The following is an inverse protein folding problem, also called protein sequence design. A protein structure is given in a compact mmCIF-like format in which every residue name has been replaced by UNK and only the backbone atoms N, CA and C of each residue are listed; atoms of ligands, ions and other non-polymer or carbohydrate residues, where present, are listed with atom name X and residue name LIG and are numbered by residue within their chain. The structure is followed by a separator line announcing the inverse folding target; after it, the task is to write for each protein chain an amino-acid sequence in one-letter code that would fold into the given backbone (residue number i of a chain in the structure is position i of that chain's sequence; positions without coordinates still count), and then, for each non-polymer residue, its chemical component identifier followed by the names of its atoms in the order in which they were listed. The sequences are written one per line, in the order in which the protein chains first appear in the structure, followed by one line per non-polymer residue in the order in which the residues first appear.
data_IF_020396035855
#
_entry.id   IF_020396035855
#
_cell.length_a   1.000
_cell.length_b   1.000
_cell.length_c   1.000
_cell.angle_alpha   90.00
_cell.angle_beta   90.00
_cell.angle_gamma   90.00
#
_symmetry.space_group_name_H-M   'P 1'
#
loop_
_entity.id
_entity.type
_entity.pdbx_description
1 polymer ?
#
# COMPACT_ATOMS: atom_id res chain seq x y z
N UNK A 1 -13.00 -22.35 3.77
CA UNK A 1 -13.01 -22.03 5.30
C UNK A 1 -11.57 -22.64 5.96
N UNK A 2 -10.52 -21.91 6.35
CA UNK A 2 -8.80 -22.77 6.68
C UNK A 2 -9.38 -23.03 8.07
N UNK A 3 -8.53 -24.25 8.28
CA UNK A 3 -8.16 -24.84 9.78
C UNK A 3 -7.86 -23.70 10.51
N UNK A 4 -7.32 -22.33 10.31
CA UNK A 4 -7.37 -21.11 11.07
C UNK A 4 -8.70 -20.76 11.71
N UNK A 5 -8.99 -20.70 11.09
CA UNK A 5 -11.04 -20.21 11.29
C UNK A 5 -11.68 -21.47 12.35
N UNK A 6 -11.57 -22.59 11.67
CA UNK A 6 -11.80 -23.99 12.33
C UNK A 6 -11.10 -24.02 13.85
N UNK A 7 -9.97 -23.75 14.10
CA UNK A 7 -9.43 -24.05 15.04
C UNK A 7 -9.34 -22.93 16.60
N UNK A 8 -9.94 -21.54 15.39
CA UNK A 8 -10.14 -20.29 16.67
C UNK A 8 -11.46 -20.68 16.82
N UNK A 9 -12.39 -21.10 16.33
CA UNK A 9 -13.81 -21.07 16.78
C UNK A 9 -14.12 -19.59 16.09
N UNK A 10 -13.60 -19.37 14.95
CA UNK A 10 -13.61 -17.25 14.68
C UNK A 10 -15.02 -17.35 13.58
N UNK A 11 -16.15 -18.48 13.54
CA UNK A 11 -17.41 -18.53 13.24
C UNK A 11 -18.11 -17.52 13.65
N UNK A 12 -17.35 -16.90 14.17
CA UNK A 12 -18.47 -15.21 15.06
C UNK A 12 -18.45 -14.15 13.74
N UNK A 13 -17.01 -14.26 13.42
CA UNK A 13 -16.81 -12.95 12.03
C UNK A 13 -17.44 -13.58 10.87
N UNK A 14 -18.34 -14.38 10.64
CA UNK A 14 -19.56 -14.67 10.02
C UNK A 14 -19.76 -13.61 8.80
N UNK A 15 -19.50 -12.59 9.22
CA UNK A 15 -20.21 -11.36 8.65
C UNK A 15 -19.31 -10.51 7.71
N UNK A 16 -17.89 -10.82 7.17
CA UNK A 16 -17.16 -10.11 6.48
C UNK A 16 -17.80 -9.73 5.24
N UNK A 17 -17.67 -11.43 4.98
CA UNK A 17 -18.81 -11.22 3.43
C UNK A 17 -20.02 -10.75 3.44
N UNK A 18 -20.52 -10.01 4.05
CA UNK A 18 -21.56 -9.17 4.52
C UNK A 18 -20.97 -7.16 4.43
N UNK A 19 -19.95 -6.98 4.86
CA UNK A 19 -19.21 -5.72 4.99
C UNK A 19 -19.18 -5.51 3.68
N UNK A 20 -20.12 -4.01 3.84
CA UNK A 20 -19.83 -2.73 2.60
C UNK A 20 -18.87 -2.27 2.87
N UNK A 21 -18.05 -1.64 2.25
CA UNK A 21 -16.75 -0.68 2.09
C UNK A 21 -16.80 0.42 2.58
N UNK A 22 -18.14 1.23 2.47
CA UNK A 22 -18.56 2.22 3.68
C UNK A 22 -18.49 2.00 5.21
N UNK A 23 -18.55 0.90 6.06
CA UNK A 23 -18.85 0.21 7.10
C UNK A 23 -17.13 -0.53 7.45
N UNK A 24 -16.64 -0.03 6.59
CA UNK A 24 -15.16 -0.52 6.82
C UNK A 24 -14.06 0.33 8.50
N UNK A 25 -14.78 1.52 8.56
CA UNK A 25 -14.31 2.16 9.70
C UNK A 25 -14.74 1.16 11.14
N UNK A 26 -16.34 1.36 10.85
CA UNK A 26 -17.22 0.51 12.14
C UNK A 26 -16.56 -1.17 12.42
N UNK A 27 -16.40 -1.64 11.47
CA UNK A 27 -15.26 -2.95 11.43
C UNK A 27 -14.11 -3.04 12.73
N UNK A 28 -13.26 -1.90 11.56
CA UNK A 28 -12.02 -1.97 12.37
C UNK A 28 -12.07 -1.56 13.93
N UNK A 29 -13.02 -0.38 14.61
CA UNK A 29 -13.05 -0.37 15.43
C UNK A 29 -13.89 -0.99 16.27
N UNK A 30 -14.80 -2.16 16.02
CA UNK A 30 -15.47 -2.66 16.56
C UNK A 30 -14.91 -3.71 17.81
N UNK A 31 -15.69 -3.92 18.67
CA UNK A 31 -14.91 -4.49 19.68
C UNK A 31 -14.47 -6.10 19.60
N UNK A 32 -15.21 -6.64 18.12
CA UNK A 32 -15.60 -8.01 17.78
C UNK A 32 -13.88 -8.27 17.02
N UNK A 33 -13.75 -7.03 16.29
CA UNK A 33 -12.44 -7.09 15.73
C UNK A 33 -11.25 -6.86 16.60
N UNK A 34 -11.29 -6.28 17.57
CA UNK A 34 -10.35 -6.38 18.38
C UNK A 34 -9.89 -7.55 19.47
N UNK A 35 -11.12 -8.01 19.68
CA UNK A 35 -10.83 -9.35 20.19
C UNK A 35 -10.61 -10.29 19.22
N UNK A 36 -10.77 -10.60 17.97
CA UNK A 36 -10.54 -11.40 16.85
C UNK A 36 -8.80 -11.34 16.32
N UNK A 37 -8.55 -10.16 16.10
CA UNK A 37 -7.30 -9.78 15.97
C UNK A 37 -6.24 -9.75 17.43
N UNK A 38 -6.51 -10.04 18.70
CA UNK A 38 -6.34 -10.54 19.25
C UNK A 38 -5.92 -11.74 19.73
N UNK A 39 -7.02 -12.50 19.30
CA UNK A 39 -6.92 -14.18 19.21
C UNK A 39 -5.38 -14.84 17.52
N UNK A 40 -6.06 -13.92 16.61
CA UNK A 40 -4.99 -14.05 15.82
C UNK A 40 -3.39 -14.19 15.93
N UNK A 41 -3.32 -12.85 16.54
CA UNK A 41 -1.94 -12.68 17.08
C UNK A 41 -1.32 -13.85 18.34
N UNK A 42 -2.13 -14.48 19.41
CA UNK A 42 -1.92 -15.44 20.31
C UNK A 42 -1.77 -16.53 19.48
N UNK A 43 -2.77 -17.36 18.40
CA UNK A 43 -2.28 -18.06 17.86
C UNK A 43 -1.26 -18.57 17.11
N UNK A 44 -0.67 -17.19 16.31
CA UNK A 44 0.72 -17.33 15.49
C UNK A 44 1.58 -17.26 16.43
N UNK A 45 1.58 -16.91 18.29
CA UNK A 45 2.60 -16.88 18.86
C UNK A 45 3.16 -18.42 19.02
N UNK A 46 1.96 -19.42 19.13
CA UNK A 46 2.00 -20.79 19.21
C UNK A 46 2.60 -21.92 17.82
N UNK A 47 2.28 -20.34 16.37
CA UNK A 47 2.66 -21.72 15.38
C UNK A 47 3.75 -21.21 14.96
N UNK A 48 4.26 -22.56 14.64
CA UNK A 48 5.78 -22.59 13.47
C UNK A 48 5.33 -21.80 12.18
N UNK A 49 6.67 -21.09 11.99
CA UNK A 49 6.96 -20.08 10.69
C UNK A 49 6.12 -20.26 9.49
N UNK A 50 6.07 -21.76 9.36
CA UNK A 50 4.67 -21.93 8.03
C UNK A 50 3.39 -21.85 8.48
N UNK A 51 3.13 -21.76 9.21
CA UNK A 51 1.62 -22.02 10.02
C UNK A 51 1.49 -20.66 10.29
N UNK A 52 1.92 -19.83 10.44
CA UNK A 52 2.18 -18.20 10.98
C UNK A 52 0.43 -17.71 9.93
N UNK A 53 -0.09 -16.98 10.11
CA UNK A 53 -1.39 -16.22 9.34
C UNK A 53 -1.35 -14.74 9.18
N UNK A 54 -1.99 -13.89 8.60
CA UNK A 54 -2.52 -12.35 9.03
C UNK A 54 -3.46 -12.02 8.37
N UNK A 55 -4.29 -10.96 8.38
CA UNK A 55 -5.05 -10.39 8.34
C UNK A 55 -6.08 -10.45 6.56
N UNK A 56 -4.17 -10.16 5.83
CA UNK A 56 -4.80 -10.33 4.65
C UNK A 56 -5.02 -11.35 4.10
N UNK A 57 -4.44 -12.69 4.34
CA UNK A 57 -4.81 -14.17 4.46
C UNK A 57 -6.17 -14.30 4.37
N UNK A 58 -6.50 -14.10 5.58
CA UNK A 58 -7.40 -14.45 6.22
C UNK A 58 -8.89 -13.41 5.61
N UNK A 59 -8.80 -12.00 5.28
CA UNK A 59 -9.52 -11.76 4.58
C UNK A 59 -9.50 -11.92 2.78
N UNK A 60 -8.57 -12.58 2.43
CA UNK A 60 -8.21 -12.89 1.15
C UNK A 60 -9.34 -14.06 0.66
N UNK A 61 -9.17 -15.22 1.59
CA UNK A 61 -9.67 -16.49 1.94
C UNK A 61 -11.49 -16.23 1.91
N UNK A 62 -11.59 -15.36 2.80
CA UNK A 62 -13.15 -15.10 3.31
C UNK A 62 -13.67 -14.30 2.23
N UNK A 63 -13.40 -13.18 1.15
CA UNK A 63 -14.03 -12.15 1.03
C UNK A 63 -13.47 -12.61 -0.81
N UNK A 64 -12.61 -13.12 -1.04
CA UNK A 64 -11.79 -13.41 -2.30
C UNK A 64 -10.84 -11.76 -2.22
N UNK A 65 -9.90 -11.70 -3.23
CA UNK A 65 -9.04 -10.93 -3.31
C UNK A 65 -8.88 -9.56 -3.44
N UNK A 66 -9.74 -9.35 -4.56
CA UNK A 66 -10.20 -8.04 -5.13
C UNK A 66 -10.94 -7.06 -3.73
N UNK A 67 -11.53 -7.86 -2.39
CA UNK A 67 -12.93 -7.24 -2.04
C UNK A 67 -11.91 -6.81 -0.54
N UNK A 68 -10.75 -7.63 -0.49
CA UNK A 68 -10.11 -7.44 0.92
C UNK A 68 -9.46 -6.59 0.42
N UNK A 69 -8.46 -6.15 -0.96
CA UNK A 69 -7.68 -5.03 -1.22
C UNK A 69 -8.42 -4.01 -1.20
N UNK A 70 -9.89 -3.39 -1.53
CA UNK A 70 -10.76 -2.56 -1.70
C UNK A 70 -10.60 -2.32 -0.07
N UNK A 71 -11.21 -3.30 1.17
CA UNK A 71 -11.21 -2.79 2.02
C UNK A 71 -10.04 -2.17 2.59
N UNK A 72 -8.99 -2.56 2.47
CA UNK A 72 -7.81 -2.10 3.09
C UNK A 72 -7.35 -1.02 2.40
N UNK A 73 -7.63 -0.37 0.92
CA UNK A 73 -7.39 0.64 0.38
C UNK A 73 -8.67 1.60 1.03
N UNK A 74 -9.42 1.57 1.40
CA UNK A 74 -10.51 2.11 2.24
C UNK A 74 -9.93 2.70 3.43
N UNK A 75 -9.18 1.77 4.38
CA UNK A 75 -8.98 1.59 5.41
C UNK A 75 -7.88 2.64 5.76
N UNK A 76 -6.85 2.92 4.54
CA UNK A 76 -5.51 3.47 4.58
C UNK A 76 -6.37 4.93 3.78
N UNK A 77 -7.48 5.21 3.28
CA UNK A 77 -7.81 6.53 3.41
C UNK A 77 -8.97 7.02 4.66
N UNK A 78 -9.05 6.45 5.56
CA UNK A 78 -9.83 6.40 6.76
C UNK A 78 -9.77 8.25 7.57
N UNK A 79 -10.25 8.88 7.63
CA UNK A 79 -10.33 9.84 8.97
C UNK A 79 -9.72 9.34 9.95
N UNK A 80 -10.62 8.06 10.77
CA UNK A 80 -9.78 7.40 11.52
C UNK A 80 -8.21 7.27 11.69
N UNK A 81 -7.28 7.77 12.56
CA UNK A 81 -6.04 7.32 12.39
C UNK A 81 -5.73 6.26 12.55
N UNK A 82 -6.40 5.36 14.03
CA UNK A 82 -6.11 3.71 14.38
C UNK A 82 -6.43 3.39 12.86
N UNK A 83 -8.02 3.57 11.89
CA UNK A 83 -7.99 2.49 11.14
C UNK A 83 -7.20 2.74 10.01
N UNK A 84 -6.64 3.75 9.64
CA UNK A 84 -6.11 4.18 8.93
C UNK A 84 -4.36 4.02 9.01
N UNK A 85 -4.01 3.77 9.54
CA UNK A 85 -2.98 3.01 10.31
C UNK A 85 -3.08 1.47 9.80
N UNK A 86 -4.23 0.80 10.65
CA UNK A 86 -4.13 -0.79 9.99
C UNK A 86 -4.07 -0.82 8.44
N UNK A 87 -5.04 0.41 7.98
CA UNK A 87 -5.40 -0.12 6.61
C UNK A 87 -3.76 0.12 6.10
N UNK A 88 -2.77 0.86 5.86
CA UNK A 88 -1.64 0.91 5.61
C UNK A 88 -0.90 -0.28 6.31
N UNK A 89 -0.80 -0.87 6.93
CA UNK A 89 -0.16 -2.09 7.73
C UNK A 89 -0.54 -3.17 7.21
N UNK A 90 -2.17 -3.34 6.38
CA UNK A 90 -2.44 -4.62 5.60
C UNK A 90 -2.19 -4.30 4.51
N UNK A 91 -1.94 -3.11 4.03
CA UNK A 91 -1.11 -2.78 2.23
C UNK A 91 0.48 -2.97 2.49
N UNK A 92 1.30 -3.14 3.69
CA UNK A 92 2.25 -3.48 3.61
C UNK A 92 2.34 -4.99 3.85
N UNK A 93 1.71 -5.74 4.40
CA UNK A 93 1.11 -7.19 4.63
C UNK A 93 1.07 -7.75 3.05
N UNK A 94 0.46 -7.10 2.24
CA UNK A 94 -0.20 -7.88 0.69
C UNK A 94 1.13 -7.72 -0.13
N UNK A 95 1.84 -6.75 0.31
CA UNK A 95 3.22 -6.38 -0.52
C UNK A 95 4.58 -7.37 -0.30
N UNK A 96 4.56 -7.43 0.50
CA UNK A 96 5.30 -8.75 1.40
C UNK A 96 4.63 -9.96 0.66
N UNK A 97 3.55 -10.31 0.39
CA UNK A 97 3.16 -11.79 0.12
C UNK A 97 3.15 -12.35 -1.18
N UNK A 98 3.04 -11.21 -2.46
CA UNK A 98 3.16 -10.96 -3.40
C UNK A 98 4.90 -10.62 -3.71
N UNK A 99 5.76 -10.42 -2.85
CA UNK A 99 7.11 -10.16 -2.97
C UNK A 99 7.45 -11.67 -3.09
N UNK A 100 7.05 -12.45 -1.80
CA UNK A 100 7.98 -13.91 -1.42
C UNK A 100 6.67 -14.47 -2.70
N UNK A 101 5.62 -14.24 -3.41
CA UNK A 101 5.47 -15.01 -4.75
C UNK A 101 5.95 -14.76 -5.60
N UNK A 102 7.20 -13.81 -5.78
CA UNK A 102 7.87 -13.98 -6.95
C UNK A 102 7.66 -12.12 -7.74
N UNK A 103 7.28 -11.17 -6.98
CA UNK A 103 7.14 -10.18 -7.34
C UNK A 103 6.83 -9.53 -8.48
N UNK A 104 5.50 -10.11 -7.94
CA UNK A 104 4.57 -9.81 -9.32
C UNK A 104 3.99 -8.38 -9.09
N UNK A 105 4.63 -7.30 -9.83
CA UNK A 105 3.43 -6.05 -9.76
C UNK A 105 2.65 -6.05 -11.05
N UNK A 106 3.18 -6.96 -11.44
CA UNK A 106 1.56 -6.34 -12.93
C UNK A 106 0.28 -6.85 -12.46
N UNK A 107 0.48 -7.86 -11.53
CA UNK A 107 -0.72 -8.71 -11.24
C UNK A 107 -1.25 -7.46 -9.69
N UNK A 108 -0.37 -6.78 -8.95
CA UNK A 108 -1.07 -6.02 -7.89
C UNK A 108 -2.00 -5.05 -8.58
N UNK A 109 -1.00 -4.40 -9.93
CA UNK A 109 -1.76 -3.33 -10.45
C UNK A 109 -2.93 -3.89 -11.63
N UNK A 110 -3.14 -5.00 -11.80
CA UNK A 110 -3.93 -5.47 -12.77
C UNK A 110 -5.37 -6.15 -11.63
N UNK A 111 -5.06 -6.20 -10.61
CA UNK A 111 -6.11 -6.21 -9.24
C UNK A 111 -6.65 -5.17 -8.56
N UNK A 112 -6.05 -4.67 -8.67
CA UNK A 112 -6.15 -3.21 -7.75
C UNK A 112 -6.86 -1.77 -8.53
N UNK A 113 -6.28 -2.35 -9.87
CA UNK A 113 -6.67 -0.71 -10.91
C UNK A 113 -5.06 0.00 -10.33
N UNK A 114 -4.60 0.42 -11.47
CA UNK A 114 -3.17 1.42 -11.34
C UNK A 114 -3.04 2.38 -10.10
N UNK A 115 -4.16 2.92 -10.11
CA UNK A 115 -4.16 4.16 -9.06
C UNK A 115 -4.27 3.75 -7.91
N UNK A 116 -5.12 2.55 -7.56
CA UNK A 116 -4.86 1.78 -6.16
C UNK A 116 -3.97 1.50 -6.33
N UNK A 117 -3.08 1.15 -6.93
CA UNK A 117 -1.99 0.12 -6.67
C UNK A 117 -0.78 1.24 -6.31
N UNK A 118 -0.59 2.22 -6.80
CA UNK A 118 -0.04 3.90 -6.75
C UNK A 118 -0.02 4.47 -5.58
N UNK A 119 -1.35 4.44 -5.20
CA UNK A 119 -1.49 5.08 -3.75
C UNK A 119 -0.87 3.99 -2.36
N UNK A 120 -1.07 2.56 -2.54
CA UNK A 120 -0.45 1.27 -1.85
C UNK A 120 1.10 1.52 -1.90
N UNK A 121 1.19 2.05 -3.33
CA UNK A 121 3.11 1.69 -3.05
C UNK A 121 3.25 2.60 -2.28
N UNK A 122 2.56 3.81 -2.72
CA UNK A 122 3.02 5.34 -2.10
C UNK A 122 3.07 5.43 -0.08
N UNK A 123 2.09 4.56 -0.08
CA UNK A 123 1.93 4.27 2.06
C UNK A 123 2.84 3.48 1.87
N UNK A 124 3.21 2.41 1.38
CA UNK A 124 4.35 1.72 1.87
C UNK A 124 6.01 2.08 1.79
N UNK A 125 6.49 3.14 1.14
CA UNK A 125 7.25 4.05 1.07
C UNK A 125 7.53 4.71 2.72
N UNK A 126 6.03 5.19 2.77
CA UNK A 126 5.99 6.16 4.52
C UNK A 126 5.89 5.26 5.31
N UNK A 127 6.00 3.88 5.49
CA UNK A 127 5.98 2.65 6.48
C UNK A 127 7.29 2.99 7.50
N UNK A 128 7.03 2.61 8.95
CA UNK A 128 8.11 2.44 9.63
C UNK A 128 9.01 1.20 9.83
N UNK A 129 8.57 0.27 8.97
CA UNK A 129 9.26 -0.84 8.38
C UNK A 129 9.92 -0.95 7.12
N UNK A 130 11.44 -0.49 7.78
CA UNK A 130 12.22 -0.57 6.16
C UNK A 130 12.21 -1.31 5.48
N UNK A 131 11.80 -2.96 5.37
CA UNK A 131 11.12 -3.72 4.44
C UNK A 131 9.80 -3.63 3.65
N UNK A 132 8.95 -2.63 4.08
CA UNK A 132 7.89 -2.55 3.30
C UNK A 132 7.82 -0.35 2.66
N UNK A 133 8.91 -0.14 3.36
CA UNK A 133 9.52 1.00 2.54
C UNK A 133 10.46 0.41 1.06
N UNK A 134 11.41 0.00 1.11
CA UNK A 134 12.32 -0.64 0.19
C UNK A 134 10.94 -0.94 -0.59
N UNK A 135 10.04 -1.99 -0.62
CA UNK A 135 9.10 -2.68 -1.20
C UNK A 135 8.14 -1.84 -2.25
N UNK A 136 8.06 -0.62 -1.34
CA UNK A 136 7.19 0.31 -1.38
C UNK A 136 7.86 1.21 -2.61
N UNK A 137 9.28 1.82 -2.70
CA UNK A 137 9.99 2.35 -3.28
C UNK A 137 10.34 1.45 -4.56
N UNK A 138 10.31 0.54 -4.30
CA UNK A 138 10.82 -0.71 -5.64
C UNK A 138 9.23 -0.62 -7.04
N UNK A 139 8.31 -0.89 -6.12
CA UNK A 139 6.84 -0.88 -6.98
C UNK A 139 6.77 0.22 -7.15
N UNK A 140 6.84 1.52 -6.45
CA UNK A 140 6.37 2.67 -7.19
C UNK A 140 7.49 2.70 -8.36
N UNK A 141 8.70 2.65 -8.44
CA UNK A 141 9.64 2.88 -9.51
C UNK A 141 9.03 1.98 -10.82
N UNK A 142 8.82 1.11 -10.33
CA UNK A 142 7.83 0.44 -11.41
C UNK A 142 6.96 1.05 -11.77
N UNK A 143 5.76 0.98 -11.66
CA UNK A 143 4.70 2.20 -11.62
C UNK A 143 4.91 3.09 -12.61
N UNK A 144 6.10 4.15 -12.04
CA UNK A 144 6.66 5.52 -12.65
C UNK A 144 7.03 5.24 -13.83
N UNK A 145 7.49 4.13 -14.02
CA UNK A 145 8.67 4.07 -15.13
C UNK A 145 7.89 3.36 -16.11
N UNK A 146 6.75 2.50 -16.12
CA UNK A 146 5.83 2.02 -16.73
C UNK A 146 5.16 3.42 -17.44
N UNK A 147 4.59 4.61 -16.61
CA UNK A 147 3.75 5.57 -16.99
C UNK A 147 4.38 6.43 -17.82
N UNK A 148 6.04 6.43 -17.48
CA UNK A 148 6.80 7.26 -18.56
C UNK A 148 6.88 6.63 -19.31
N UNK A 149 6.64 5.45 -20.29
CA UNK A 149 7.21 4.64 -21.41
C UNK A 149 5.74 4.97 -22.29
N UNK A 150 4.45 4.66 -21.18
CA UNK A 150 3.49 5.12 -21.80
C UNK A 150 3.16 6.55 -22.43
N UNK A 151 3.89 7.03 -21.96
CA UNK A 151 4.12 8.26 -22.37
C UNK A 151 3.15 9.52 -21.65
N UNK A 152 2.89 8.69 -20.46
CA UNK A 152 2.03 9.83 -19.36
C UNK A 152 3.24 11.47 -19.02
N UNK A 153 2.14 12.52 -19.05
CA UNK A 153 2.98 13.62 -18.47
C UNK A 153 2.12 13.85 -17.02
N UNK A 154 2.87 14.63 -16.71
CA UNK A 154 2.89 15.09 -14.78
C UNK A 154 1.12 15.20 -14.06
N UNK A 155 0.67 15.95 -15.08
CA UNK A 155 -0.82 15.95 -14.84
C UNK A 155 -1.35 15.46 -14.77
N UNK A 156 -1.22 14.19 -16.20
CA UNK A 156 -2.06 12.69 -15.85
C UNK A 156 -1.76 12.19 -15.04
N UNK A 157 -0.29 11.78 -14.67
CA UNK A 157 -0.08 10.86 -13.35
C UNK A 157 -0.82 11.68 -12.17
N UNK A 158 -0.74 12.95 -11.98
CA UNK A 158 -1.23 13.41 -10.32
C UNK A 158 -2.37 13.46 -10.58
N UNK A 159 -3.51 13.42 -11.96
CA UNK A 159 -4.82 13.01 -11.76
C UNK A 159 -5.04 11.72 -11.41
N UNK A 160 -4.74 10.35 -11.72
CA UNK A 160 -4.27 9.20 -11.41
C UNK A 160 -3.96 9.18 -9.87
N UNK A 161 -2.98 9.77 -9.44
CA UNK A 161 -2.50 9.43 -8.17
C UNK A 161 -1.79 10.65 -7.81
N UNK A 162 -2.46 11.35 -7.05
CA UNK A 162 -1.89 12.65 -6.50
C UNK A 162 -0.83 12.32 -5.54
N UNK A 163 -1.04 11.48 -4.99
CA UNK A 163 0.41 11.33 -3.67
C UNK A 163 1.49 10.98 -4.49
N UNK A 164 2.06 10.54 -5.51
CA UNK A 164 3.19 10.41 -6.21
C UNK A 164 3.59 11.35 -7.44
N UNK A 165 2.88 12.29 -7.27
CA UNK A 165 2.99 13.86 -8.02
C UNK A 165 5.03 13.95 -7.77
N UNK A 166 5.00 14.24 -6.99
CA UNK A 166 6.52 14.52 -6.62
C UNK A 166 7.69 13.37 -7.14
N UNK A 167 7.10 11.96 -6.71
CA UNK A 167 8.41 10.92 -7.42
C UNK A 167 8.10 10.98 -8.91
N UNK A 168 6.97 11.26 -9.39
CA UNK A 168 7.19 10.82 -10.90
C UNK A 168 7.86 11.95 -11.07
N UNK A 169 7.95 13.23 -10.89
CA UNK A 169 8.56 14.48 -11.43
C UNK A 169 9.98 14.45 -11.10
N UNK A 170 10.42 13.74 -9.76
CA UNK A 170 11.69 13.66 -9.82
C UNK A 170 12.26 12.40 -10.61
N UNK A 171 11.53 11.67 -10.55
CA UNK A 171 11.71 10.49 -11.70
C UNK A 171 12.65 10.96 -12.66
N UNK A 172 11.51 12.02 -13.43
CA UNK A 172 11.79 12.28 -14.78
C UNK A 172 12.93 12.98 -15.17
N UNK A 173 13.21 13.90 -14.08
CA UNK A 173 14.00 14.86 -13.80
C UNK A 173 15.36 14.02 -14.12
N UNK A 174 15.52 12.83 -13.05
CA UNK A 174 16.98 12.27 -13.23
C UNK A 174 17.06 11.32 -14.54
N UNK A 175 15.63 11.05 -15.10
CA UNK A 175 16.07 10.67 -16.76
C UNK A 175 16.93 11.68 -17.14
N UNK A 176 15.71 13.20 -17.82
CA UNK A 176 16.53 13.84 -18.23
C UNK A 176 18.48 13.96 -17.98
N UNK A 177 18.53 14.48 -16.44
CA UNK A 177 19.80 14.25 -16.47
C UNK A 177 20.79 13.19 -16.80
N UNK A 178 20.04 12.20 -16.48
CA UNK A 178 20.81 11.01 -17.27
C UNK A 178 21.46 11.52 -18.81
N UNK A 179 20.20 11.46 -19.47
CA UNK A 179 20.29 11.84 -20.72
C UNK A 179 21.29 12.71 -21.13
N UNK A 180 21.30 13.98 -20.83
CA UNK A 180 22.19 14.31 -20.70
C UNK A 180 23.50 14.94 -20.25
N UNK A 181 23.88 14.14 -19.36
CA UNK A 181 25.16 14.10 -19.20
C UNK A 181 25.51 15.02 -18.19
N UNK A 182 25.22 15.31 -17.67
CA UNK A 182 25.91 16.64 -16.34
C UNK A 182 25.42 16.93 -15.49
N UNK A 183 26.15 16.09 -14.09
CA UNK A 183 26.36 16.02 -12.79
C UNK A 183 26.31 17.25 -12.17
N UNK A 184 26.44 18.62 -12.97
CA UNK A 184 26.96 19.48 -12.03
C UNK A 184 25.16 20.59 -12.11
N UNK A 185 24.08 19.97 -12.85
CA UNK A 185 22.98 20.29 -13.20
C UNK A 185 22.48 19.52 -12.16
N UNK A 186 22.83 18.83 -11.50
CA UNK A 186 22.21 18.12 -10.33
C UNK A 186 21.83 18.85 -8.93
N UNK A 187 23.40 19.62 -8.96
CA UNK A 187 22.95 20.34 -7.60
C UNK A 187 22.39 21.96 -7.59
N UNK A 188 22.31 22.40 -8.87
CA UNK A 188 21.65 23.99 -9.16
C UNK A 188 20.08 23.31 -9.51
N UNK A 189 19.65 22.38 -9.91
CA UNK A 189 18.35 22.11 -10.19
C UNK A 189 17.56 21.61 -8.82
N UNK A 190 18.46 21.26 -8.04
CA UNK A 190 17.66 20.43 -6.51
C UNK A 190 17.67 21.64 -5.61
N UNK A 191 19.04 22.22 -5.56
CA UNK A 191 18.46 23.69 -5.61
C UNK A 191 17.36 24.97 -5.65
N UNK A 192 17.27 24.54 -6.69
CA UNK A 192 15.69 25.32 -7.48
C UNK A 192 14.59 24.82 -6.65
N UNK A 193 14.38 23.46 -6.37
CA UNK A 193 13.37 22.80 -6.41
C UNK A 193 13.14 22.60 -4.68
N UNK A 194 14.74 22.73 -3.77
CA UNK A 194 14.11 23.22 -2.73
C UNK A 194 14.04 24.91 -2.29
N UNK A 195 13.84 25.78 -3.08
CA UNK A 195 13.35 26.73 -2.99
C UNK A 195 12.03 27.01 -3.29
N UNK A 196 11.96 26.30 -4.59
CA UNK A 196 10.43 26.40 -5.01
C UNK A 196 9.68 25.69 -3.57
N UNK A 197 10.07 24.55 -3.32
CA UNK A 197 8.90 23.73 -1.89
C UNK A 197 8.92 24.84 -0.61
N UNK A 198 10.28 25.51 -0.26
CA UNK A 198 9.73 26.75 0.85
C UNK A 198 9.82 28.03 0.27
N UNK A 199 8.96 28.21 -0.53
CA UNK A 199 8.42 29.46 -1.48
C UNK A 199 6.25 28.70 -1.60
N UNK A 200 6.49 27.71 -1.76
CA UNK A 200 5.17 27.44 -1.49
C UNK A 200 4.41 27.01 0.11
N UNK A 201 5.35 26.97 1.12
CA UNK A 201 5.40 27.10 2.25
C UNK A 201 4.90 28.46 3.05
N UNK A 202 3.54 29.35 3.34
CA UNK A 202 3.55 30.46 4.19
C UNK A 202 3.71 29.97 5.42
N UNK A 203 4.73 30.92 6.22
CA UNK A 203 4.75 30.80 8.04
C UNK A 203 3.18 31.19 7.83
#
# INVERSE_FOLDING_TARGET
MSEAFKSLKLNKFKNVKKIKLKDVDALFTGKKYDLWYTYLGRWNNRQGGNYRTNVFKVFKEELGTIQALNMFAVASTSKNPKVKQLGNDFQGQLLREFSNAGDDFDRIALQLGEAKAGNMFYNAIKSTSDSDSRLGERYTAKLLTKWATEGKNHDQVVKMVPSVGDEYTNMLLSLAIRANGRANDEAKIAAAAKKAVAAATPV
#
